data_IF_429940009889
#
_entry.id   IF_429940009889
#
_cell.length_a   1.000
_cell.length_b   1.000
_cell.length_c   1.000
_cell.angle_alpha   90.00
_cell.angle_beta   90.00
_cell.angle_gamma   90.00
#
_symmetry.space_group_name_H-M   'P 1'
#
loop_
_entity.id
_entity.type
_entity.pdbx_description
1 polymer ?
#
# COMPACT_ATOMS: atom_id res chain seq x y z
N UNK A 1 3.18 10.94 -23.08
CA UNK A 1 2.97 8.69 -22.54
C UNK A 1 4.24 9.50 -21.36
N UNK A 2 4.63 10.03 -21.10
CA UNK A 2 6.22 10.26 -19.49
C UNK A 2 5.34 11.13 -18.57
N UNK A 3 4.33 12.03 -19.53
CA UNK A 3 3.34 12.79 -17.94
C UNK A 3 2.36 11.48 -17.44
N UNK A 4 2.07 10.78 -18.05
CA UNK A 4 0.80 9.31 -17.48
C UNK A 4 1.87 8.32 -16.53
N UNK A 5 2.64 8.04 -17.35
CA UNK A 5 3.95 7.43 -16.36
C UNK A 5 4.46 8.31 -14.92
N UNK A 6 4.77 9.56 -14.85
CA UNK A 6 4.73 10.06 -13.65
C UNK A 6 3.82 10.37 -12.98
N UNK A 7 2.87 10.77 -13.07
CA UNK A 7 1.56 10.69 -12.97
C UNK A 7 1.37 9.55 -11.48
N UNK A 8 1.37 8.47 -12.48
CA UNK A 8 1.24 7.04 -12.27
C UNK A 8 2.01 6.51 -10.77
N UNK A 9 3.51 6.93 -11.16
CA UNK A 9 4.62 6.48 -10.32
C UNK A 9 4.15 7.19 -8.95
N UNK A 10 4.33 9.04 -9.48
CA UNK A 10 3.82 9.56 -8.18
C UNK A 10 2.65 9.06 -6.96
N UNK A 11 1.90 8.71 -8.08
CA UNK A 11 0.35 8.10 -7.30
C UNK A 11 0.37 6.59 -6.26
N UNK A 12 1.80 5.83 -6.97
CA UNK A 12 2.05 4.78 -6.50
C UNK A 12 2.90 4.85 -5.18
N UNK A 13 3.92 5.81 -5.27
CA UNK A 13 4.97 6.03 -4.12
C UNK A 13 3.67 7.14 -2.97
N UNK A 14 2.78 7.71 -3.19
CA UNK A 14 2.05 8.38 -2.43
C UNK A 14 1.37 7.00 -1.57
N UNK A 15 0.53 6.22 -2.36
CA UNK A 15 0.22 5.35 -1.43
C UNK A 15 0.83 4.34 -0.35
N UNK A 16 2.18 4.21 -1.58
CA UNK A 16 2.95 3.81 -0.55
C UNK A 16 3.83 4.19 0.86
N UNK A 17 3.65 5.29 0.83
CA UNK A 17 3.41 6.09 1.92
C UNK A 17 2.54 6.33 3.19
N UNK A 18 1.13 6.10 2.44
CA UNK A 18 0.04 6.31 3.02
C UNK A 18 0.07 4.71 4.01
N UNK A 19 0.31 3.40 3.30
CA UNK A 19 -0.15 2.65 3.70
C UNK A 19 0.88 1.97 4.82
N UNK A 20 1.85 2.69 5.09
CA UNK A 20 3.35 2.33 5.61
C UNK A 20 2.65 3.49 7.09
N UNK A 21 2.43 4.38 6.67
CA UNK A 21 1.71 5.43 8.15
C UNK A 21 0.36 4.81 8.85
N UNK A 22 -0.24 3.95 7.80
CA UNK A 22 -1.66 3.26 8.46
C UNK A 22 -0.79 2.23 9.17
N UNK A 23 -0.16 1.15 8.62
CA UNK A 23 0.41 0.12 9.25
C UNK A 23 0.92 0.54 10.45
N UNK A 24 1.87 1.95 10.74
CA UNK A 24 2.29 2.46 11.91
C UNK A 24 0.92 2.96 13.04
N UNK A 25 0.45 3.35 12.31
CA UNK A 25 -0.71 3.74 13.23
C UNK A 25 -1.61 2.55 14.22
N UNK A 26 -1.36 1.80 13.65
CA UNK A 26 -2.19 0.58 13.96
C UNK A 26 -1.21 -0.77 15.18
N UNK A 27 -0.38 -0.14 15.01
CA UNK A 27 0.42 -0.45 17.02
C UNK A 27 -0.24 0.86 17.88
N UNK A 28 -0.58 1.91 17.50
CA UNK A 28 -1.43 3.19 18.21
C UNK A 28 -2.90 2.94 18.12
N UNK A 29 -3.51 2.43 19.25
CA UNK A 29 -4.87 2.54 18.89
C UNK A 29 -5.65 3.91 19.31
N UNK A 30 -5.68 4.68 19.92
CA UNK A 30 -5.63 6.00 19.44
C UNK A 30 -5.26 7.02 18.59
N UNK A 31 -4.52 6.43 17.65
CA UNK A 31 -3.97 6.83 16.64
C UNK A 31 -4.65 6.17 15.25
N UNK A 32 -5.13 5.08 15.21
CA UNK A 32 -5.96 4.49 14.67
C UNK A 32 -7.32 5.23 14.16
N UNK A 33 -7.81 5.49 15.79
CA UNK A 33 -9.12 5.40 15.99
C UNK A 33 -9.03 7.27 15.55
N UNK A 34 -8.11 8.26 15.52
CA UNK A 34 -8.43 9.50 15.07
C UNK A 34 -8.95 9.53 13.82
N UNK A 35 -9.45 11.06 13.43
CA UNK A 35 -9.83 11.23 12.12
C UNK A 35 -8.81 10.83 10.93
N UNK A 36 -7.71 11.14 11.09
CA UNK A 36 -6.86 10.63 10.15
C UNK A 36 -6.44 8.92 9.71
N UNK A 37 -6.39 8.29 11.21
CA UNK A 37 -6.49 7.18 10.73
C UNK A 37 -7.74 6.06 9.98
N UNK A 38 -8.85 6.85 10.06
CA UNK A 38 -10.05 6.41 9.97
C UNK A 38 -9.84 6.97 8.19
N UNK A 39 -9.44 7.57 7.83
CA UNK A 39 -9.30 8.13 6.60
C UNK A 39 -8.21 6.88 5.95
N UNK A 40 -7.52 7.33 6.70
CA UNK A 40 -6.23 6.35 6.46
C UNK A 40 -6.95 4.40 6.27
N UNK A 41 -7.80 4.07 7.04
CA UNK A 41 -7.81 3.26 6.86
C UNK A 41 -9.08 3.10 5.37
N UNK A 42 -9.86 3.62 5.37
CA UNK A 42 -10.99 3.63 4.25
C UNK A 42 -10.53 3.38 2.94
N UNK A 43 -9.17 3.77 2.50
CA UNK A 43 -8.01 4.20 1.42
C UNK A 43 -7.69 2.44 1.19
N UNK A 44 -6.49 2.00 2.79
CA UNK A 44 -6.03 1.08 2.89
C UNK A 44 -6.49 -0.17 3.10
N UNK A 45 -7.43 -0.39 3.72
CA UNK A 45 -8.29 -1.67 3.72
C UNK A 45 -8.67 -2.00 3.11
N UNK A 46 -9.28 -1.25 1.72
CA UNK A 46 -9.80 -2.42 0.52
C UNK A 46 -8.66 -3.07 -0.19
N UNK A 47 -7.22 -1.68 -0.38
CA UNK A 47 -5.80 -3.22 -0.50
C UNK A 47 -5.60 -4.30 0.59
N UNK A 48 -5.88 -4.20 1.53
CA UNK A 48 -5.06 -5.01 2.73
C UNK A 48 -6.22 -6.47 2.63
N UNK A 49 -7.74 -6.09 2.85
CA UNK A 49 -8.18 -7.32 3.07
C UNK A 49 -8.18 -8.79 1.83
N UNK A 50 -7.93 -8.48 0.95
CA UNK A 50 -7.55 -9.46 -0.21
C UNK A 50 -6.24 -10.17 0.16
N UNK A 51 -4.95 -9.28 0.76
CA UNK A 51 -3.89 -10.15 1.60
C UNK A 51 -3.93 -10.71 2.85
N UNK A 52 -4.98 -10.11 3.83
CA UNK A 52 -5.26 -11.06 4.68
C UNK A 52 -6.04 -12.07 5.30
N UNK A 53 -6.74 -12.26 3.91
CA UNK A 53 -7.79 -13.11 3.09
C UNK A 53 -6.78 -14.71 2.72
N UNK A 54 -5.50 -13.98 2.26
CA UNK A 54 -4.41 -15.16 1.44
C UNK A 54 -3.05 -15.60 2.86
N UNK A 55 -2.81 -14.39 3.38
CA UNK A 55 -1.93 -14.15 4.35
C UNK A 55 -2.60 -14.97 5.57
N UNK A 56 -1.90 -15.79 6.32
CA UNK A 56 -2.80 -15.79 7.79
C UNK A 56 -1.67 -14.99 8.47
N UNK A 57 -1.95 -14.91 9.61
CA UNK A 57 -1.64 -14.28 10.72
C UNK A 57 -0.46 -15.00 11.32
N UNK A 58 1.08 -14.55 11.34
CA UNK A 58 1.57 -15.40 12.69
C UNK A 58 1.27 -14.65 13.91
N UNK A 59 0.80 -15.61 14.46
CA UNK A 59 0.67 -15.62 15.72
C UNK A 59 -0.46 -14.13 15.73
N UNK A 60 -0.21 -13.62 17.07
CA UNK A 60 -1.03 -11.70 17.13
C UNK A 60 -0.56 -10.73 15.64
N UNK A 61 0.48 -11.08 15.22
CA UNK A 61 1.45 -10.32 14.04
C UNK A 61 0.68 -10.35 12.75
N UNK A 62 -0.35 -9.66 12.31
CA UNK A 62 -0.50 -9.37 10.87
C UNK A 62 0.47 -9.01 10.04
N UNK A 63 1.03 -9.85 8.94
CA UNK A 63 2.40 -9.82 7.74
C UNK A 63 1.21 -9.48 6.80
N UNK A 64 0.45 -9.89 6.51
CA UNK A 64 -0.31 -8.74 5.21
C UNK A 64 0.22 -7.59 5.21
N UNK A 65 0.50 -6.66 5.42
CA UNK A 65 0.91 -5.67 4.86
C UNK A 65 2.28 -5.88 4.14
N UNK A 66 3.25 -6.32 4.81
CA UNK A 66 4.70 -6.24 4.50
C UNK A 66 4.34 -7.43 3.30
N UNK A 67 3.47 -8.25 2.85
CA UNK A 67 3.09 -9.07 1.27
C UNK A 67 2.71 -8.11 0.66
N UNK A 68 1.35 -7.19 1.26
CA UNK A 68 0.80 -6.17 0.35
C UNK A 68 2.13 -5.38 -0.01
N UNK A 69 3.03 -4.63 0.64
CA UNK A 69 4.10 -3.68 0.25
C UNK A 69 5.00 -4.68 -1.33
N UNK A 70 5.22 -5.54 -0.60
CA UNK A 70 6.22 -6.13 -2.06
C UNK A 70 5.30 -6.26 -3.50
N UNK A 71 3.48 -6.30 -2.79
CA UNK A 71 3.50 -6.30 -4.15
C UNK A 71 3.04 -5.37 -4.85
N UNK A 72 3.01 -4.13 -3.88
CA UNK A 72 3.42 -2.70 -4.84
C UNK A 72 4.10 -2.50 -5.18
N UNK A 73 5.29 -2.57 -4.58
CA UNK A 73 6.88 -2.33 -5.51
C UNK A 73 7.01 -2.94 -6.67
N UNK A 74 6.62 -4.09 -6.96
CA UNK A 74 6.45 -5.37 -7.89
C UNK A 74 5.84 -4.69 -9.21
N UNK A 75 4.50 -4.33 -8.85
CA UNK A 75 3.61 -3.11 -9.57
C UNK A 75 4.28 -2.09 -10.12
N UNK A 76 4.89 -1.46 -9.20
CA UNK A 76 5.78 0.08 -9.79
C UNK A 76 6.71 -0.36 -10.39
N UNK A 77 7.98 -1.51 -10.30
CA UNK A 77 8.51 -2.03 -11.32
C UNK A 77 8.04 -2.35 -12.46
N UNK A 78 7.13 -3.16 -12.48
CA UNK A 78 6.45 -3.66 -14.01
C UNK A 78 6.05 -2.35 -14.51
N UNK A 79 5.10 -1.15 -14.26
CA UNK A 79 5.01 -0.23 -14.64
C UNK A 79 5.96 0.47 -15.46
N UNK A 80 7.52 0.17 -14.41
CA UNK A 80 8.50 1.25 -14.82
C UNK A 80 8.97 0.15 -16.34
N UNK A 81 9.16 -1.09 -15.77
CA UNK A 81 9.52 -2.11 -17.21
C UNK A 81 8.57 -2.02 -18.66
N UNK A 82 7.06 -1.64 -18.40
CA UNK A 82 6.16 -0.95 -19.70
C UNK A 82 6.47 0.01 -20.05
N UNK A 83 6.60 0.95 -19.27
CA UNK A 83 6.96 2.57 -19.91
C UNK A 83 8.05 2.04 -21.09
N UNK A 84 8.70 1.19 -20.20
CA UNK A 84 10.84 1.26 -20.89
C UNK A 84 10.40 0.72 -22.55
N UNK A 85 9.51 -0.19 -22.84
CA UNK A 85 9.09 -1.09 -23.80
C UNK A 85 8.20 -0.07 -25.19
N UNK A 86 7.75 1.04 -24.16
CA UNK A 86 7.34 1.81 -25.64
C UNK A 86 8.08 3.42 -25.46
N UNK A 87 9.04 3.38 -25.11
CA UNK A 87 10.41 4.51 -25.37
C UNK A 87 10.90 3.60 -26.23
#
# INVERSE_FOLDING_TARGET
>A
MAFVFDVLSTLIQLYSWALIIYILMSWFPNAKESSIGQFLARICEPYLEPFRRFVPPLGMIDISPIVAFIVLNLAQMGLRQLFLWFI
#
